data_IF_147453635482
#
_entry.id   IF_147453635482
#
_cell.length_a   1.000
_cell.length_b   1.000
_cell.length_c   1.000
_cell.angle_alpha   90.00
_cell.angle_beta   90.00
_cell.angle_gamma   90.00
#
_symmetry.space_group_name_H-M   'P 1'
#
loop_
_entity.id
_entity.type
_entity.pdbx_description
1 polymer ?
#
# COMPACT_ATOMS: atom_id res chain seq x y z
N UNK A 1 33.61 35.46 -41.55
CA UNK A 1 32.40 34.57 -41.25
C UNK A 1 32.04 33.88 -40.20
N UNK A 2 32.91 33.60 -39.42
CA UNK A 2 32.55 32.89 -38.32
C UNK A 2 31.49 32.99 -37.27
N UNK A 3 31.69 34.13 -37.25
CA UNK A 3 30.97 35.06 -35.77
C UNK A 3 29.24 35.35 -35.82
N UNK A 4 28.41 35.14 -37.13
CA UNK A 4 27.24 35.05 -36.89
C UNK A 4 26.67 34.03 -36.78
N UNK A 5 27.63 32.70 -37.21
CA UNK A 5 26.49 31.39 -36.85
C UNK A 5 26.82 30.92 -35.42
N UNK A 6 27.91 31.04 -34.54
CA UNK A 6 28.06 31.00 -33.48
C UNK A 6 26.87 31.76 -32.48
N UNK A 7 26.76 33.15 -33.04
CA UNK A 7 25.42 33.90 -31.69
C UNK A 7 24.44 33.63 -32.49
N UNK A 8 24.00 32.74 -34.01
CA UNK A 8 22.73 32.38 -33.95
C UNK A 8 22.58 31.03 -32.85
N UNK A 9 23.24 30.07 -33.06
CA UNK A 9 23.35 28.85 -31.97
C UNK A 9 22.94 29.51 -30.66
N UNK A 10 23.73 30.42 -30.43
CA UNK A 10 23.47 30.61 -29.13
C UNK A 10 22.78 31.02 -28.70
N UNK A 11 21.72 32.02 -29.36
CA UNK A 11 20.70 32.42 -29.15
C UNK A 11 19.10 31.34 -29.22
N UNK A 12 19.50 30.40 -30.15
CA UNK A 12 18.75 29.01 -29.81
C UNK A 12 18.88 28.32 -28.71
N UNK A 13 20.25 28.21 -28.39
CA UNK A 13 20.18 27.36 -27.06
C UNK A 13 19.28 28.03 -26.10
N UNK A 14 19.97 29.62 -25.73
CA UNK A 14 19.49 30.58 -24.97
C UNK A 14 17.86 30.27 -24.72
N UNK A 15 16.99 30.28 -25.75
CA UNK A 15 15.80 30.29 -26.14
C UNK A 15 15.04 29.11 -25.92
N UNK A 16 15.70 27.85 -26.36
CA UNK A 16 15.51 26.52 -25.84
C UNK A 16 15.46 26.09 -24.27
N UNK A 17 16.68 26.94 -23.84
CA UNK A 17 16.91 26.40 -22.39
C UNK A 17 15.64 27.27 -21.73
N UNK A 18 15.42 28.65 -21.76
CA UNK A 18 14.20 29.09 -21.27
C UNK A 18 12.95 28.95 -21.24
N UNK A 19 12.61 27.64 -22.90
CA UNK A 19 11.39 27.49 -22.76
C UNK A 19 11.32 26.06 -21.87
N UNK A 20 12.96 25.21 -22.22
CA UNK A 20 12.44 24.21 -21.17
C UNK A 20 12.62 24.37 -19.61
N UNK A 21 12.66 25.58 -19.28
CA UNK A 21 12.62 26.06 -17.87
C UNK A 21 11.69 26.71 -17.39
N UNK A 22 10.35 27.16 -18.46
CA UNK A 22 9.17 27.72 -18.09
C UNK A 22 8.33 26.58 -18.29
N UNK A 23 8.22 25.74 -19.03
CA UNK A 23 7.44 24.66 -19.05
C UNK A 23 7.96 23.69 -17.93
N UNK A 24 8.92 23.49 -16.96
CA UNK A 24 9.26 23.36 -15.86
C UNK A 24 8.81 23.31 -14.69
N UNK A 25 8.75 25.00 -14.81
CA UNK A 25 8.47 25.80 -13.82
C UNK A 25 6.57 25.73 -13.65
N UNK A 26 5.97 25.62 -14.68
CA UNK A 26 4.16 25.35 -14.97
C UNK A 26 3.84 24.23 -14.76
N UNK A 27 4.82 23.26 -15.22
CA UNK A 27 4.47 21.57 -14.58
C UNK A 27 4.75 21.27 -13.20
N UNK A 28 6.14 22.31 -12.57
CA UNK A 28 5.99 21.96 -11.06
C UNK A 28 4.62 23.33 -10.19
N UNK A 29 4.31 23.75 -10.82
CA UNK A 29 3.31 25.00 -10.14
C UNK A 29 1.67 24.22 -10.42
N UNK A 30 1.98 23.28 -11.24
CA UNK A 30 0.52 22.57 -11.80
C UNK A 30 0.61 21.19 -10.83
N UNK A 31 1.22 20.78 -10.62
CA UNK A 31 2.14 20.00 -9.49
C UNK A 31 1.56 20.35 -7.81
N UNK A 32 2.42 21.00 -7.43
CA UNK A 32 1.84 21.50 -6.35
C UNK A 32 0.60 22.27 -5.98
N UNK A 33 -0.53 22.45 -7.06
CA UNK A 33 -1.78 22.65 -7.14
C UNK A 33 -2.50 21.86 -7.05
N UNK A 34 -2.63 20.71 -7.58
CA UNK A 34 -2.91 19.05 -7.05
C UNK A 34 -2.84 18.51 -5.83
N UNK A 35 -1.59 19.02 -5.34
CA UNK A 35 -0.81 18.65 -4.21
C UNK A 35 -2.17 19.24 -2.84
N UNK A 36 -1.70 20.23 -3.29
CA UNK A 36 -2.83 21.31 -2.38
C UNK A 36 -4.37 21.08 -2.70
N UNK A 37 -4.72 21.24 -3.64
CA UNK A 37 -6.25 20.51 -3.68
C UNK A 37 -6.40 19.18 -2.83
N UNK A 38 -5.99 18.27 -3.47
CA UNK A 38 -5.60 16.73 -2.93
C UNK A 38 -5.95 16.89 -1.32
N UNK A 39 -4.97 17.64 -0.77
CA UNK A 39 -4.54 18.26 1.17
C UNK A 39 -5.90 18.79 1.75
N UNK A 40 -6.27 19.62 0.86
CA UNK A 40 -7.60 20.22 0.89
C UNK A 40 -8.45 19.32 1.10
N UNK A 41 -9.05 18.43 0.13
CA UNK A 41 -10.08 17.30 0.14
C UNK A 41 -9.91 16.35 1.00
N UNK A 42 -9.39 15.74 1.46
CA UNK A 42 -8.00 15.68 2.52
C UNK A 42 -8.65 15.79 4.13
N UNK A 43 -8.74 17.23 3.99
CA UNK A 43 -8.73 17.60 5.38
C UNK A 43 -10.08 17.77 5.83
N UNK A 44 -11.14 18.31 4.42
CA UNK A 44 -12.58 17.96 4.08
C UNK A 44 -13.21 16.93 4.60
N UNK A 45 -12.71 15.86 4.02
CA UNK A 45 -13.24 14.38 3.71
C UNK A 45 -11.96 13.37 4.18
N UNK A 46 -11.77 13.71 5.01
CA UNK A 46 -10.74 12.40 5.75
C UNK A 46 -10.67 10.92 5.69
N UNK A 47 -11.79 10.55 6.15
CA UNK A 47 -12.10 9.44 6.15
C UNK A 47 -12.26 8.54 4.33
N UNK A 48 -13.27 9.06 4.05
CA UNK A 48 -13.72 8.67 2.71
C UNK A 48 -12.47 8.74 1.48
N UNK A 49 -11.74 10.18 1.35
CA UNK A 49 -10.65 10.35 0.75
C UNK A 49 -9.20 9.24 1.28
N UNK A 50 -9.13 8.80 2.33
CA UNK A 50 -8.31 7.68 2.93
C UNK A 50 -8.80 6.62 2.46
N UNK A 51 -9.94 5.71 2.35
CA UNK A 51 -10.41 4.75 1.87
C UNK A 51 -10.54 4.37 -0.02
N UNK A 52 -10.33 5.63 -0.61
CA UNK A 52 -9.84 6.14 -1.61
C UNK A 52 -8.98 5.74 -2.31
N UNK A 53 -7.81 6.68 -1.49
CA UNK A 53 -6.71 6.83 -1.58
C UNK A 53 -5.60 5.19 -1.38
N UNK A 54 -6.21 4.63 -0.38
CA UNK A 54 -6.12 3.30 -0.28
C UNK A 54 -6.17 2.07 -1.27
N UNK A 55 -7.66 2.33 -1.46
CA UNK A 55 -8.11 1.52 -2.74
C UNK A 55 -7.30 1.51 -4.37
N UNK A 56 -7.18 2.78 -4.44
CA UNK A 56 -6.02 3.16 -5.85
C UNK A 56 -5.08 2.71 -5.72
N UNK A 57 -4.24 2.82 -4.34
CA UNK A 57 -3.12 2.51 -3.69
C UNK A 57 -2.89 0.52 -4.32
N UNK A 58 -3.52 0.37 -3.35
CA UNK A 58 -3.80 -1.19 -3.53
C UNK A 58 -4.21 -2.03 -4.49
N UNK A 59 -5.05 -1.37 -5.63
CA UNK A 59 -4.92 -1.91 -7.00
C UNK A 59 -4.10 -1.26 -7.81
N UNK A 60 -3.26 -0.61 -7.90
CA UNK A 60 -2.03 0.02 -8.29
C UNK A 60 -1.04 -1.07 -8.17
N UNK A 61 -1.25 -1.23 -6.96
CA UNK A 61 -0.10 -2.55 -6.53
C UNK A 61 -0.29 -3.62 -6.83
N UNK A 62 -1.55 -3.88 -7.24
CA UNK A 62 -1.90 -5.35 -8.02
C UNK A 62 -1.45 -5.53 -9.36
N UNK A 63 -2.27 -4.04 -10.17
CA UNK A 63 -1.66 -4.10 -11.77
C UNK A 63 0.01 -4.33 -11.31
N UNK A 64 0.99 -3.42 -10.60
CA UNK A 64 2.40 -3.29 -10.90
C UNK A 64 2.75 -4.86 -10.62
N UNK A 65 2.55 -5.44 -9.57
CA UNK A 65 2.62 -7.23 -8.71
C UNK A 65 2.47 -7.79 -10.79
N UNK A 66 1.41 -7.87 -10.73
CA UNK A 66 0.99 -9.23 -12.29
C UNK A 66 1.84 -8.32 -13.36
N UNK A 67 2.59 -7.27 -13.76
CA UNK A 67 2.99 -7.12 -15.23
C UNK A 67 4.47 -6.49 -14.89
N UNK A 68 4.71 -6.55 -13.49
CA UNK A 68 6.50 -6.17 -13.64
C UNK A 68 7.23 -7.63 -12.96
N UNK A 69 6.20 -8.11 -11.79
CA UNK A 69 6.73 -9.51 -11.11
C UNK A 69 6.58 -10.40 -11.82
N UNK A 70 5.10 -10.60 -12.06
CA UNK A 70 4.81 -11.68 -12.09
C UNK A 70 4.70 -12.17 -13.95
N UNK A 71 5.36 -11.41 -14.47
CA UNK A 71 5.48 -10.90 -16.11
C UNK A 71 4.06 -11.80 -16.59
N UNK A 72 2.77 -11.26 -16.40
CA UNK A 72 1.82 -11.50 -16.86
C UNK A 72 1.37 -10.70 -18.18
N UNK A 73 1.18 -11.73 -19.35
CA UNK A 73 1.15 -11.08 -20.46
C UNK A 73 -0.45 -10.38 -20.59
N UNK A 74 -1.46 -11.03 -19.77
CA UNK A 74 -3.03 -9.80 -19.67
C UNK A 74 -2.93 -9.77 -18.25
N UNK A 75 -3.45 -8.91 -17.92
CA UNK A 75 -3.93 -8.04 -16.79
C UNK A 75 -5.08 -9.24 -16.10
N UNK A 76 -4.96 -9.69 -14.94
CA UNK A 76 -5.81 -10.25 -14.49
C UNK A 76 -7.28 -9.19 -13.99
N UNK A 77 -7.84 -8.60 -14.42
CA UNK A 77 -9.24 -8.05 -14.45
C UNK A 77 -9.58 -8.46 -12.71
N UNK A 78 -10.12 -9.02 -12.88
CA UNK A 78 -11.06 -9.98 -11.80
C UNK A 78 -10.17 -9.88 -10.35
N UNK A 79 -8.74 -10.47 -10.23
CA UNK A 79 -7.63 -10.37 -9.67
C UNK A 79 -7.68 -8.62 -8.96
N UNK A 80 -7.74 -7.79 -10.22
CA UNK A 80 -7.23 -6.71 -9.62
C UNK A 80 -8.83 -5.36 -9.32
N UNK A 81 -9.75 -6.01 -9.22
CA UNK A 81 -10.91 -5.29 -8.59
C UNK A 81 -11.77 -6.32 -7.66
N UNK A 82 -10.94 -7.83 -6.82
CA UNK A 82 -10.97 -7.83 -5.68
C UNK A 82 -9.93 -7.27 -4.75
N UNK A 83 -8.76 -6.83 -4.91
CA UNK A 83 -7.84 -6.15 -4.34
C UNK A 83 -8.31 -4.24 -4.31
N UNK A 84 -9.05 -4.02 -5.56
CA UNK A 84 -9.58 -2.85 -5.10
C UNK A 84 -11.25 -2.91 -4.07
N UNK A 85 -11.68 -4.01 -4.05
CA UNK A 85 -13.22 -4.01 -3.14
C UNK A 85 -12.15 -4.08 -1.47
N UNK A 86 -10.77 -5.16 -1.45
CA UNK A 86 -10.38 -5.24 -0.61
C UNK A 86 -10.06 -3.78 0.10
N UNK A 87 -9.07 -3.26 -0.68
CA UNK A 87 -8.70 -1.85 -0.23
C UNK A 87 -9.78 -0.77 0.39
N UNK A 88 -10.77 -1.05 -0.25
CA UNK A 88 -11.81 0.01 -0.29
C UNK A 88 -12.92 -0.35 0.95
N UNK A 89 -12.56 -1.66 1.41
CA UNK A 89 -13.86 -1.56 1.96
C UNK A 89 -13.54 -2.30 3.38
N UNK A 90 -12.40 -3.08 3.29
CA UNK A 90 -11.83 -3.39 4.57
C UNK A 90 -10.33 -2.37 4.67
N UNK A 91 -9.37 -2.45 4.27
CA UNK A 91 -8.03 -1.82 4.57
C UNK A 91 -8.06 -1.06 4.80
N UNK A 92 -8.83 0.32 3.56
CA UNK A 92 -9.01 1.40 4.31
C UNK A 92 -9.42 1.97 5.28
N UNK A 93 -11.21 1.67 6.14
CA UNK A 93 -11.73 1.92 7.15
C UNK A 93 -10.87 1.68 7.96
N UNK A 94 -10.43 0.30 7.77
CA UNK A 94 -9.72 -0.35 9.16
C UNK A 94 -8.40 0.55 9.45
N UNK A 95 -7.68 1.22 8.81
CA UNK A 95 -6.58 1.27 8.98
C UNK A 95 -6.45 3.01 9.46
N UNK A 96 -7.80 3.59 8.80
CA UNK A 96 -7.92 4.92 8.99
C UNK A 96 -8.68 5.38 10.00
N UNK A 97 -9.64 4.38 11.02
CA UNK A 97 -10.48 4.65 12.03
C UNK A 97 -9.48 4.39 13.34
N UNK A 98 -8.42 2.90 12.82
CA UNK A 98 -7.55 2.48 13.52
C UNK A 98 -6.74 3.86 14.40
N UNK A 99 -6.13 4.45 12.96
CA UNK A 99 -5.06 5.47 13.46
C UNK A 99 -5.97 6.62 14.37
N UNK A 100 -6.68 6.55 14.00
CA UNK A 100 -7.83 7.54 14.52
C UNK A 100 -7.57 7.13 15.87
N UNK A 101 -8.22 6.02 16.29
CA UNK A 101 -8.59 5.87 17.95
C UNK A 101 -6.61 5.37 18.56
N UNK A 102 -5.98 5.17 17.73
CA UNK A 102 -4.64 5.55 18.34
C UNK A 102 -3.95 6.95 18.59
N UNK A 103 -4.61 7.82 17.71
CA UNK A 103 -4.51 9.31 18.12
C UNK A 103 -5.29 9.43 19.16
N UNK A 104 -6.34 9.30 19.41
CA UNK A 104 -7.53 10.30 20.40
C UNK A 104 -7.03 9.07 21.68
N UNK A 105 -6.41 8.24 21.63
CA UNK A 105 -6.32 7.43 23.10
C UNK A 105 -4.75 7.67 23.73
N UNK A 106 -3.68 8.31 22.81
CA UNK A 106 -2.35 8.63 22.79
C UNK A 106 -2.24 9.89 22.75
N UNK A 107 -2.84 10.55 22.01
CA UNK A 107 -2.92 12.31 21.75
C UNK A 107 -2.71 13.29 22.81
N UNK A 108 -3.70 12.88 23.71
CA UNK A 108 -4.24 14.12 24.62
C UNK A 108 -2.83 14.11 25.95
N UNK A 109 -1.73 13.40 25.83
CA UNK A 109 -0.83 12.93 27.09
C UNK A 109 0.52 13.85 26.95
N UNK A 110 0.88 14.73 27.73
CA UNK A 110 2.03 16.20 27.35
C UNK A 110 2.90 15.68 26.92
N UNK A 111 2.98 14.40 26.93
CA UNK A 111 4.94 13.99 26.63
C UNK A 111 4.71 13.50 25.45
N UNK A 112 5.49 13.98 24.42
CA UNK A 112 5.68 14.26 22.78
C UNK A 112 6.36 12.92 22.47
N UNK A 113 7.44 12.35 23.34
CA UNK A 113 8.67 11.84 23.18
C UNK A 113 8.02 10.46 22.97
N UNK A 114 7.19 9.78 23.95
CA UNK A 114 7.08 8.21 24.24
C UNK A 114 5.87 8.15 22.97
N UNK A 115 5.37 8.65 22.91
CA UNK A 115 3.71 8.57 21.63
C UNK A 115 3.90 7.54 21.02
N UNK A 116 5.12 7.88 20.26
CA UNK A 116 5.40 6.70 19.05
C UNK A 116 5.29 5.19 19.36
N UNK A 117 6.35 4.94 20.36
CA UNK A 117 6.46 3.50 20.71
C UNK A 117 5.26 3.02 21.56
N UNK A 118 4.58 3.45 22.34
CA UNK A 118 2.90 3.21 22.67
C UNK A 118 2.30 3.00 21.59
N UNK A 119 1.81 3.51 20.59
CA UNK A 119 1.15 3.47 19.54
C UNK A 119 1.59 1.91 18.93
N UNK A 120 2.72 1.94 18.52
CA UNK A 120 3.52 0.96 18.14
C UNK A 120 3.11 -0.04 18.71
N UNK A 121 3.54 -0.29 20.19
CA UNK A 121 3.57 -1.75 20.81
C UNK A 121 2.01 -1.84 20.72
N UNK A 122 0.89 -1.29 20.72
CA UNK A 122 -0.52 -1.57 20.50
C UNK A 122 -0.70 -1.71 19.41
N UNK A 123 -0.40 -1.32 18.41
CA UNK A 123 -0.73 -1.63 17.12
C UNK A 123 0.14 -2.61 16.35
N UNK A 124 1.01 -3.18 17.17
CA UNK A 124 1.95 -4.74 16.98
C UNK A 124 1.26 -5.65 17.62
N UNK A 125 0.44 -5.84 18.61
CA UNK A 125 -0.08 -6.35 19.52
C UNK A 125 -1.52 -6.79 19.30
N UNK A 126 -2.26 -6.06 19.10
CA UNK A 126 -3.45 -5.80 18.70
C UNK A 126 -3.86 -6.02 17.32
N UNK A 127 -3.81 -4.86 16.62
CA UNK A 127 -4.06 -4.49 15.47
C UNK A 127 -3.58 -5.32 14.19
N UNK A 128 -2.34 -5.74 14.24
CA UNK A 128 -1.93 -6.32 13.06
C UNK A 128 -2.05 -7.93 13.03
N UNK A 129 -2.30 -8.71 14.41
CA UNK A 129 -2.40 -9.48 14.49
C UNK A 129 -4.21 -9.77 13.85
N UNK A 130 -5.14 -8.70 14.51
CA UNK A 130 -6.43 -9.08 13.78
C UNK A 130 -6.63 -8.41 12.52
N UNK A 131 -5.81 -7.93 11.99
CA UNK A 131 -6.24 -7.27 10.50
C UNK A 131 -5.59 -8.57 9.30
N UNK A 132 -4.47 -8.65 9.99
CA UNK A 132 -3.61 -10.28 9.03
C UNK A 132 -4.77 -11.23 9.36
N UNK A 133 -5.60 -11.50 10.60
CA UNK A 133 -6.27 -12.66 10.52
C UNK A 133 -7.75 -12.41 9.80
N UNK A 134 -8.17 -11.26 9.66
CA UNK A 134 -9.43 -10.76 8.70
C UNK A 134 -8.78 -10.63 7.51
N UNK A 135 -8.05 -10.30 7.18
CA UNK A 135 -7.80 -10.33 5.85
C UNK A 135 -7.75 -11.87 5.15
N UNK A 136 -6.96 -12.53 5.94
CA UNK A 136 -6.98 -14.40 5.38
C UNK A 136 -8.30 -14.62 5.17
N UNK A 137 -9.50 -14.86 6.15
CA UNK A 137 -10.78 -14.66 5.63
C UNK A 137 -11.47 -14.16 4.44
N UNK A 138 -11.12 -12.67 4.73
CA UNK A 138 -11.91 -11.85 3.61
C UNK A 138 -11.01 -12.32 1.83
N UNK A 139 -10.36 -12.42 1.89
CA UNK A 139 -9.75 -12.75 0.75
C UNK A 139 -9.89 -13.90 0.00
N UNK A 140 -10.22 -15.22 1.62
CA UNK A 140 -10.60 -16.38 1.13
C UNK A 140 -12.00 -16.80 0.71
N UNK A 141 -13.11 -15.75 1.10
CA UNK A 141 -14.22 -15.53 0.85
C UNK A 141 -14.59 -14.72 -0.61
N UNK A 142 -13.40 -14.05 -1.20
CA UNK A 142 -13.54 -13.50 -2.44
C UNK A 142 -13.05 -14.01 -2.96
N UNK A 143 -12.21 -14.99 -3.08
CA UNK A 143 -11.67 -16.28 -3.70
C UNK A 143 -12.45 -17.26 -3.79
N UNK A 144 -14.23 -17.15 -3.57
CA UNK A 144 -15.09 -18.57 -3.27
C UNK A 144 -14.31 -19.57 -2.83
N UNK A 145 -13.69 -19.93 -1.58
CA UNK A 145 -13.41 -21.03 -1.15
C UNK A 145 -14.23 -21.47 0.13
N UNK A 146 -14.53 -22.56 0.30
CA UNK A 146 -15.38 -22.65 1.46
C UNK A 146 -14.75 -22.98 2.94
N UNK A 147 -15.84 -22.61 4.15
CA UNK A 147 -15.24 -21.89 5.21
C UNK A 147 -13.97 -22.97 5.58
N UNK A 148 -14.15 -24.69 5.05
CA UNK A 148 -13.00 -25.95 5.82
C UNK A 148 -11.85 -25.07 5.17
N UNK A 149 -11.62 -24.42 3.86
CA UNK A 149 -10.05 -24.24 3.17
C UNK A 149 -9.88 -22.62 3.78
N UNK A 150 -10.84 -22.25 4.36
CA UNK A 150 -10.71 -20.98 4.86
C UNK A 150 -9.43 -21.25 6.31
N UNK A 151 -10.68 -21.74 6.94
CA UNK A 151 -9.94 -22.20 8.36
C UNK A 151 -8.75 -23.05 8.16
N UNK A 152 -8.00 -23.52 7.47
CA UNK A 152 -7.23 -25.08 7.07
C UNK A 152 -5.99 -23.78 6.66
N UNK A 153 -6.47 -22.78 5.62
CA UNK A 153 -5.40 -21.78 4.58
C UNK A 153 -5.19 -20.65 6.16
N UNK A 154 -5.74 -20.45 7.08
CA UNK A 154 -5.01 -19.86 8.23
C UNK A 154 -4.68 -20.42 9.36
N UNK A 155 -4.78 -21.72 9.36
CA UNK A 155 -3.93 -22.69 10.61
C UNK A 155 -2.83 -23.15 9.87
N UNK A 156 -2.43 -22.71 8.83
CA UNK A 156 -1.14 -23.55 7.98
C UNK A 156 -0.54 -21.89 7.58
N UNK A 157 -0.82 -20.42 7.73
CA UNK A 157 -0.29 -19.49 7.14
C UNK A 157 -0.32 -18.70 7.79
N UNK A 158 -1.33 -18.50 8.79
CA UNK A 158 -1.45 -17.29 10.00
C UNK A 158 0.03 -16.99 10.78
N UNK A 159 0.56 -18.04 11.29
CA UNK A 159 2.15 -18.05 11.89
C UNK A 159 2.64 -17.42 11.15
N UNK A 160 3.43 -17.74 9.75
CA UNK A 160 3.95 -17.49 8.91
C UNK A 160 4.29 -16.08 7.99
N UNK A 161 2.46 -15.67 8.42
CA UNK A 161 2.19 -14.06 7.89
C UNK A 161 2.11 -13.13 8.94
N UNK A 162 2.20 -13.54 10.15
CA UNK A 162 2.64 -12.56 11.36
C UNK A 162 4.28 -12.71 11.82
N UNK A 163 4.67 -13.73 11.20
CA UNK A 163 6.45 -13.50 11.74
C UNK A 163 6.90 -12.73 10.69
N UNK A 164 6.56 -12.84 9.28
CA UNK A 164 6.78 -12.13 8.37
C UNK A 164 6.35 -10.61 8.52
N UNK A 165 5.30 -10.49 8.93
CA UNK A 165 4.49 -9.12 9.65
C UNK A 165 5.57 -8.27 10.40
N UNK A 166 5.89 -8.90 11.48
CA UNK A 166 6.77 -8.27 12.77
C UNK A 166 8.02 -8.09 12.07
N UNK A 167 8.86 -8.50 11.12
CA UNK A 167 9.89 -8.34 10.42
C UNK A 167 9.88 -6.88 10.00
N UNK A 168 8.41 -6.60 9.37
CA UNK A 168 8.72 -5.34 8.26
C UNK A 168 8.09 -4.13 9.29
N UNK A 169 6.63 -4.61 9.36
CA UNK A 169 5.84 -3.76 10.02
C UNK A 169 6.28 -2.77 10.64
N UNK A 170 7.27 -3.53 12.36
CA UNK A 170 7.61 -2.54 13.34
C UNK A 170 8.30 -1.45 12.82
N UNK A 171 9.38 -1.52 12.17
CA UNK A 171 9.75 -0.36 11.66
C UNK A 171 8.99 0.43 10.39
N UNK A 172 7.92 0.20 9.50
CA UNK A 172 7.09 0.94 8.47
C UNK A 172 6.30 1.83 9.52
N UNK A 173 5.75 1.11 10.85
CA UNK A 173 5.24 1.92 11.73
C UNK A 173 5.94 2.80 12.57
N UNK A 174 6.93 2.30 13.23
CA UNK A 174 7.61 3.17 14.02
C UNK A 174 7.88 4.68 13.09
N UNK A 175 8.00 4.86 11.67
CA UNK A 175 8.29 6.19 10.80
C UNK A 175 7.31 6.55 11.04
N UNK A 176 5.99 5.97 10.27
CA UNK A 176 4.84 6.46 10.50
C UNK A 176 4.17 7.24 11.49
N UNK A 177 4.49 6.67 12.65
CA UNK A 177 3.51 7.16 14.10
C UNK A 177 4.85 8.40 14.38
N UNK A 178 6.26 8.54 13.73
CA UNK A 178 7.25 9.59 14.55
C UNK A 178 6.94 10.80 12.92
N UNK A 179 6.99 10.50 11.77
CA UNK A 179 7.21 11.42 11.14
C UNK A 179 5.63 12.12 10.25
N UNK A 180 4.63 11.14 10.09
CA UNK A 180 3.66 11.21 9.07
C UNK A 180 2.58 11.74 9.89
N UNK A 181 1.67 12.81 9.31
CA UNK A 181 0.67 13.34 10.00
C UNK A 181 -0.23 12.60 10.00
N UNK A 182 -1.14 12.60 10.96
CA UNK A 182 -2.24 11.49 10.83
C UNK A 182 -3.18 11.63 9.63
N UNK A 183 -3.83 12.37 8.65
CA UNK A 183 -4.22 12.61 8.03
C UNK A 183 -3.19 11.64 6.32
N UNK A 184 -2.24 11.58 6.26
CA UNK A 184 -1.37 11.05 5.71
C UNK A 184 -0.79 9.46 6.08
N UNK A 185 -0.93 9.11 7.28
CA UNK A 185 -0.39 7.96 7.16
C UNK A 185 -1.06 6.65 6.87
N UNK A 186 -2.34 6.82 6.37
CA UNK A 186 -3.16 5.52 5.50
C UNK A 186 -2.40 5.16 4.33
N UNK A 187 -2.09 6.48 3.70
CA UNK A 187 -1.31 6.51 2.44
C UNK A 187 -0.01 6.05 2.39
N UNK A 188 0.81 6.52 3.31
CA UNK A 188 2.30 5.57 3.85
C UNK A 188 2.00 4.55 3.81
N UNK A 189 1.59 3.51 4.21
CA UNK A 189 1.33 2.32 4.72
C UNK A 189 0.84 1.92 3.58
N UNK A 190 -0.60 2.00 2.43
CA UNK A 190 -0.96 1.77 1.39
C UNK A 190 0.25 1.71 0.38
N UNK A 191 1.48 2.78 -0.10
CA UNK A 191 2.41 1.98 -0.19
C UNK A 191 3.47 1.40 -0.61
N UNK A 192 3.26 0.66 0.59
CA UNK A 192 3.93 -0.87 0.86
C UNK A 192 3.11 -2.15 0.46
N UNK A 193 1.88 -1.39 0.55
CA UNK A 193 0.68 -2.63 -0.50
C UNK A 193 0.99 -3.52 -1.02
N UNK A 194 2.12 -2.85 -2.38
CA UNK A 194 2.47 -3.48 -3.08
C UNK A 194 3.21 -5.05 -2.66
N UNK A 195 4.25 -4.76 -1.92
CA UNK A 195 5.28 -5.81 -1.59
C UNK A 195 4.21 -6.53 -0.65
N UNK A 196 3.22 -6.04 0.45
CA UNK A 196 2.45 -6.90 0.98
C UNK A 196 1.60 -7.93 0.27
N UNK A 197 0.87 -7.51 -0.65
CA UNK A 197 -0.26 -8.18 -1.52
C UNK A 197 0.69 -9.58 -2.31
N UNK A 198 1.66 -8.78 -2.84
CA UNK A 198 2.41 -9.63 -3.54
C UNK A 198 2.76 -11.01 -2.52
N UNK A 199 3.42 -10.77 -1.92
CA UNK A 199 3.47 -11.69 -0.79
C UNK A 199 2.40 -12.61 -0.18
N UNK A 200 1.49 -11.81 0.02
CA UNK A 200 0.15 -12.98 0.17
C UNK A 200 -0.19 -13.78 -0.78
N UNK A 201 -0.22 -13.18 -2.09
CA UNK A 201 -0.16 -14.07 -3.31
C UNK A 201 0.52 -15.08 -3.08
N UNK A 202 1.88 -14.39 -3.42
CA UNK A 202 3.12 -15.54 -3.29
C UNK A 202 2.79 -16.79 -2.53
N UNK A 203 2.82 -16.67 -1.38
CA UNK A 203 2.37 -17.47 0.20
C UNK A 203 1.36 -18.13 -0.17
N UNK A 204 0.51 -17.68 -0.55
CA UNK A 204 -1.23 -18.16 -0.58
C UNK A 204 -0.97 -19.28 -1.79
N UNK A 205 0.01 -18.92 -2.96
CA UNK A 205 0.19 -19.88 -4.56
C UNK A 205 1.07 -20.79 -4.34
N UNK A 206 2.14 -20.47 -3.08
CA UNK A 206 2.83 -21.53 -3.23
C UNK A 206 2.37 -23.21 -2.85
N UNK A 207 2.61 -22.65 -1.08
CA UNK A 207 2.02 -23.96 -0.53
C UNK A 207 0.75 -24.52 -0.70
N UNK A 208 -0.06 -23.64 -1.84
CA UNK A 208 -1.28 -24.52 -2.52
C UNK A 208 -0.72 -25.95 -4.07
N UNK A 209 0.16 -25.13 -4.15
CA UNK A 209 1.34 -26.11 -5.12
C UNK A 209 1.71 -27.32 -4.45
N UNK A 210 2.51 -27.11 -3.48
CA UNK A 210 2.89 -28.26 -2.78
C UNK A 210 2.16 -29.20 -2.51
N UNK A 211 0.95 -28.58 -1.63
CA UNK A 211 -0.01 -29.64 -1.36
C UNK A 211 -0.83 -30.97 -2.45
N UNK A 212 -1.08 -29.98 -3.58
CA UNK A 212 -1.51 -30.71 -4.82
C UNK A 212 -0.39 -31.67 -5.45
N UNK A 213 1.01 -31.21 -5.08
CA UNK A 213 2.15 -32.03 -5.25
C UNK A 213 1.59 -33.88 -4.28
N UNK A 214 1.62 -33.02 -3.05
CA UNK A 214 1.63 -34.10 -1.92
C UNK A 214 0.94 -35.23 -2.09
N UNK A 215 -0.62 -34.55 -2.19
CA UNK A 215 -2.04 -35.18 -2.39
C UNK A 215 -1.68 -36.23 -3.47
N UNK A 216 -1.11 -35.90 -4.68
CA UNK A 216 -0.55 -36.55 -5.97
C UNK A 216 0.03 -37.88 -5.85
N UNK A 217 0.95 -37.39 -4.60
CA UNK A 217 1.88 -38.61 -4.71
C UNK A 217 1.52 -39.57 -3.69
N UNK A 218 1.17 -39.25 -2.42
CA UNK A 218 -0.02 -40.02 -1.60
C UNK A 218 -0.98 -40.72 -2.17
N UNK A 219 -1.14 -40.88 -3.32
CA UNK A 219 -2.73 -41.63 -3.83
C UNK A 219 -1.79 -42.32 -5.17
N UNK A 220 -0.51 -42.26 -5.66
CA UNK A 220 0.24 -43.51 -6.51
C UNK A 220 1.18 -44.24 -5.22
N UNK A 221 0.96 -44.45 -4.52
CA UNK A 221 1.50 -45.86 -3.39
C UNK A 221 0.25 -46.09 -2.81
#
# INVERSE_FOLDING_TARGET
MLNNQDDSILKQIILTTRISLERNQVKRKNIMNLIRAYGNVMIKHPIKTQCLTTAVLVTTGDIIAQKLIEDQSRLNVKRTAKFALFGLLYVGPSVTYWYRFLDRSFGRSKSIRLKPWQKLIVDQSFFNPAINFFALIILGVLDQKKSTEIVENIQKNYLDIMIASYKIWPLVQLINFYLIPLNYRSVFVAAFSLAWNSYYTWKLGEKSSEYLQNSKANHQD
#
